data_IF_120643000718
#
_entry.id   IF_120643000718
#
_cell.length_a   1.000
_cell.length_b   1.000
_cell.length_c   1.000
_cell.angle_alpha   90.00
_cell.angle_beta   90.00
_cell.angle_gamma   90.00
#
_symmetry.space_group_name_H-M   'P 1'
#
loop_
_entity.id
_entity.type
_entity.pdbx_description
1 polymer ?
#
# COMPACT_ATOMS: atom_id res chain seq x y z
N UNK A 1 19.82 -22.95 -22.07
CA UNK A 1 18.75 -22.06 -22.12
C UNK A 1 18.03 -22.08 -20.54
N UNK A 2 18.53 -21.69 -19.74
CA UNK A 2 17.87 -21.71 -17.99
C UNK A 2 16.69 -20.44 -18.28
N UNK A 3 15.89 -21.14 -18.03
CA UNK A 3 14.74 -20.60 -17.92
C UNK A 3 14.28 -19.84 -16.47
N UNK A 4 14.45 -18.58 -16.54
CA UNK A 4 14.32 -17.97 -15.53
C UNK A 4 13.07 -18.21 -14.60
N UNK A 5 13.11 -18.54 -13.55
CA UNK A 5 11.42 -19.05 -12.68
C UNK A 5 10.92 -18.30 -12.53
N UNK A 6 9.11 -18.32 -13.57
CA UNK A 6 8.24 -17.30 -13.42
C UNK A 6 8.23 -16.37 -11.69
N UNK A 7 7.70 -15.81 -12.14
CA UNK A 7 7.49 -14.58 -10.79
C UNK A 7 6.40 -15.06 -9.56
N UNK A 8 6.99 -14.66 -9.00
CA UNK A 8 5.76 -15.23 -8.20
C UNK A 8 4.98 -14.55 -7.41
N UNK A 9 3.55 -14.54 -6.88
CA UNK A 9 2.91 -13.03 -5.95
C UNK A 9 3.95 -13.04 -4.84
N UNK A 10 3.82 -12.11 -4.49
CA UNK A 10 4.59 -11.67 -3.12
C UNK A 10 3.19 -11.71 -2.03
N UNK A 11 3.70 -12.10 -0.82
CA UNK A 11 2.91 -12.04 0.21
C UNK A 11 2.11 -10.61 0.71
N UNK A 12 0.70 -10.52 0.46
CA UNK A 12 0.63 -8.98 0.87
C UNK A 12 0.82 -8.95 2.41
N UNK A 13 0.98 -7.37 3.05
CA UNK A 13 1.29 -6.94 3.98
C UNK A 13 0.11 -7.91 5.02
N UNK A 14 0.59 -8.43 6.37
CA UNK A 14 -0.10 -9.25 7.64
C UNK A 14 -1.95 -8.22 8.00
N UNK A 15 -1.49 -6.52 7.70
CA UNK A 15 -2.40 -5.63 7.95
C UNK A 15 -3.38 -5.33 6.92
N UNK A 16 -2.81 -5.60 5.41
CA UNK A 16 -3.90 -6.12 4.82
C UNK A 16 -4.90 -7.24 4.77
N UNK A 17 -4.19 -7.81 4.78
CA UNK A 17 -4.95 -9.63 5.04
C UNK A 17 -5.74 -9.50 6.24
N UNK A 18 -5.47 -9.30 7.07
CA UNK A 18 -6.44 -8.95 8.74
C UNK A 18 -7.86 -8.27 7.88
N UNK A 19 -7.29 -6.67 6.89
CA UNK A 19 -8.72 -5.73 6.88
C UNK A 19 -9.25 -6.28 5.10
N UNK A 20 -8.55 -7.54 4.82
CA UNK A 20 -9.13 -7.73 3.79
C UNK A 20 -10.22 -8.34 3.52
N UNK A 21 -11.63 -8.33 4.85
CA UNK A 21 -12.57 -8.60 4.10
C UNK A 21 -13.50 -7.38 3.89
N UNK A 22 -12.67 -5.79 4.03
CA UNK A 22 -13.76 -4.62 3.63
C UNK A 22 -13.60 -4.28 2.12
N UNK A 23 -12.69 -5.13 1.70
CA UNK A 23 -12.36 -5.00 -0.12
C UNK A 23 -13.93 -5.99 -0.55
N UNK A 24 -14.70 -5.70 -1.35
CA UNK A 24 -15.52 -6.43 -1.57
C UNK A 24 -15.74 -6.35 -3.57
N UNK A 25 -16.21 -7.42 -4.15
CA UNK A 25 -16.10 -7.49 -5.32
C UNK A 25 -16.95 -5.91 -5.77
N UNK A 26 -16.20 -5.68 -6.89
CA UNK A 26 -16.96 -4.01 -7.79
C UNK A 26 -16.41 -2.93 -7.19
N UNK A 27 -15.42 -3.09 -6.38
CA UNK A 27 -14.79 -1.74 -5.41
C UNK A 27 -13.75 -0.95 -6.08
N UNK A 28 -13.83 -0.13 -6.31
CA UNK A 28 -12.92 0.55 -6.95
C UNK A 28 -11.48 0.86 -5.80
N UNK A 29 -10.25 -0.10 -6.60
CA UNK A 29 -9.36 -0.02 -5.21
C UNK A 29 -8.11 0.83 -5.53
N UNK A 30 -7.16 1.42 -5.48
CA UNK A 30 -6.14 2.63 -5.58
C UNK A 30 -4.81 1.97 -4.80
N UNK A 31 -3.49 1.27 -5.31
CA UNK A 31 -2.54 0.70 -4.52
C UNK A 31 -1.31 1.74 -4.83
N UNK A 32 -0.74 2.91 -4.44
CA UNK A 32 -0.06 3.79 -5.06
C UNK A 32 1.20 3.37 -4.37
N UNK A 33 2.81 3.63 -4.84
CA UNK A 33 3.65 3.12 -4.84
C UNK A 33 3.32 1.90 -4.70
N UNK A 34 2.30 1.21 -5.50
CA UNK A 34 2.58 -0.65 -5.41
C UNK A 34 3.32 -1.63 -5.89
N UNK A 35 4.56 -0.93 -6.02
CA UNK A 35 5.94 -1.73 -6.48
C UNK A 35 4.94 -3.04 -7.61
N UNK A 36 5.51 -4.04 -7.37
CA UNK A 36 5.22 -5.27 -8.36
C UNK A 36 3.34 -5.60 -7.66
N UNK A 37 2.98 -4.95 -7.34
CA UNK A 37 1.66 -5.04 -7.34
C UNK A 37 0.86 -5.67 -6.18
N UNK A 38 1.32 -6.29 -5.10
CA UNK A 38 1.22 -7.63 -4.13
C UNK A 38 -0.23 -7.54 -3.41
N UNK A 39 -0.65 -5.98 -3.24
CA UNK A 39 -1.74 -5.54 -2.80
C UNK A 39 -2.68 -5.47 -3.67
N UNK A 40 -2.65 -4.89 -4.89
CA UNK A 40 -3.65 -4.61 -6.16
C UNK A 40 -4.10 -5.80 -6.65
N UNK A 41 -2.60 -7.05 -6.72
CA UNK A 41 -3.47 -8.17 -7.23
C UNK A 41 -3.93 -8.82 -6.16
N UNK A 42 -3.66 -8.38 -4.83
CA UNK A 42 -4.51 -9.27 -3.97
C UNK A 42 -6.02 -8.63 -4.04
N UNK A 43 -6.14 -7.16 -3.94
CA UNK A 43 -7.44 -6.61 -3.93
C UNK A 43 -8.43 -7.05 -5.56
N UNK A 44 -7.50 -7.04 -6.66
CA UNK A 44 -8.31 -7.69 -8.02
C UNK A 44 -8.51 -9.53 -6.90
N UNK A 45 -8.17 -9.85 -6.70
CA UNK A 45 -8.67 -11.72 -5.98
C UNK A 45 -9.76 -11.82 -5.47
N UNK A 46 -9.79 -10.37 -4.91
CA UNK A 46 -11.27 -10.09 -4.29
C UNK A 46 -12.05 -9.68 -5.12
N UNK A 47 -11.96 -9.50 -6.53
CA UNK A 47 -13.01 -8.97 -7.29
C UNK A 47 -13.61 -7.44 -6.81
N UNK A 48 -12.61 -7.02 -6.65
CA UNK A 48 -12.15 -5.34 -6.98
C UNK A 48 -11.47 -4.98 -7.63
N UNK A 49 -12.34 -3.97 -8.61
CA UNK A 49 -11.27 -3.01 -9.61
C UNK A 49 -10.49 -2.43 -9.22
N UNK A 50 -9.13 -2.86 -9.71
CA UNK A 50 -8.13 -2.75 -8.81
C UNK A 50 -7.00 -1.84 -10.20
N UNK A 51 -6.26 -0.58 -9.21
CA UNK A 51 -5.61 0.22 -9.67
C UNK A 51 -3.83 0.01 -9.18
N UNK A 52 -3.01 -0.02 -9.77
CA UNK A 52 -1.55 -0.21 -9.09
C UNK A 52 -1.36 0.84 -10.01
N UNK A 53 -0.26 2.49 -9.23
CA UNK A 53 0.16 3.43 -9.41
C UNK A 53 1.92 3.41 -8.82
N UNK A 54 2.80 3.32 -9.83
CA UNK A 54 4.46 3.07 -9.12
C UNK A 54 5.06 4.23 -10.32
N UNK A 55 6.05 4.57 -10.21
CA UNK A 55 6.93 5.51 -10.69
C UNK A 55 7.85 4.37 -11.28
N UNK A 56 8.08 3.10 -11.09
CA UNK A 56 9.19 1.90 -11.66
C UNK A 56 8.21 0.99 -13.13
N UNK A 57 8.38 1.21 -13.86
CA UNK A 57 8.24 0.53 -15.10
C UNK A 57 8.55 -0.98 -15.16
N UNK A 58 9.43 -1.29 -14.78
CA UNK A 58 10.53 -2.43 -14.42
C UNK A 58 9.15 -3.78 -13.44
N UNK A 59 8.95 -2.67 -12.32
CA UNK A 59 8.07 -3.55 -11.61
C UNK A 59 6.71 -3.60 -11.72
N UNK A 60 6.22 -2.82 -12.36
CA UNK A 60 4.66 -2.58 -13.09
C UNK A 60 5.23 -3.37 -14.29
N UNK A 61 5.75 -3.60 -14.81
CA UNK A 61 6.22 -5.11 -16.19
C UNK A 61 5.81 -6.03 -15.19
N UNK A 62 6.50 -6.34 -13.92
CA UNK A 62 6.23 -7.76 -13.06
C UNK A 62 4.95 -7.82 -12.84
N UNK A 63 4.42 -6.57 -12.38
CA UNK A 63 2.88 -6.47 -11.73
C UNK A 63 1.88 -7.12 -12.83
N UNK A 64 2.25 -6.39 -14.10
CA UNK A 64 1.64 -7.28 -15.82
C UNK A 64 1.63 -8.48 -15.71
N UNK A 65 2.52 -8.75 -15.36
CA UNK A 65 2.75 -10.60 -15.83
C UNK A 65 2.71 -11.40 -14.69
N UNK A 66 2.42 -11.07 -13.34
CA UNK A 66 1.87 -11.48 -12.59
C UNK A 66 0.27 -11.74 -12.46
N UNK A 67 -0.07 -10.45 -12.53
CA UNK A 67 -1.86 -10.44 -12.85
C UNK A 67 -2.11 -11.17 -14.31
N UNK A 68 -1.07 -11.73 -15.66
CA UNK A 68 -1.54 -12.51 -16.48
C UNK A 68 -1.32 -13.59 -15.76
N UNK A 69 -0.10 -14.19 -15.22
CA UNK A 69 -0.30 -15.51 -14.92
C UNK A 69 -1.27 -16.04 -14.14
N UNK A 70 -2.23 -15.28 -13.96
CA UNK A 70 -2.87 -15.87 -12.65
C UNK A 70 -4.62 -15.37 -13.00
N UNK A 71 -4.59 -14.93 -14.17
CA UNK A 71 -5.45 -14.73 -14.71
C UNK A 71 -6.39 -13.71 -13.85
N UNK A 72 -5.87 -12.72 -13.37
CA UNK A 72 -6.34 -11.06 -12.70
C UNK A 72 -6.31 -10.12 -13.98
N UNK A 73 -7.31 -9.08 -13.73
CA UNK A 73 -7.52 -7.93 -14.10
C UNK A 73 -7.19 -6.45 -13.30
N UNK A 74 -6.31 -6.04 -13.90
CA UNK A 74 -5.62 -4.61 -12.46
C UNK A 74 -5.24 -3.73 -13.57
N UNK A 75 -5.81 -2.42 -13.49
CA UNK A 75 -4.98 -0.90 -14.21
C UNK A 75 -3.44 -0.54 -13.89
N UNK A 76 -2.26 -1.14 -14.86
CA UNK A 76 -1.24 -0.25 -14.16
C UNK A 76 -0.54 0.93 -14.56
N UNK A 77 -0.75 1.50 -13.99
CA UNK A 77 0.33 3.33 -14.27
C UNK A 77 1.10 3.64 -13.99
N UNK A 78 2.13 4.40 -14.74
CA UNK A 78 3.63 4.69 -14.87
C UNK A 78 3.58 6.13 -14.14
N UNK A 79 3.75 6.50 -13.07
CA UNK A 79 3.63 7.78 -12.28
C UNK A 79 4.48 7.92 -10.85
N UNK A 80 5.28 8.53 -11.31
CA UNK A 80 5.85 9.52 -10.28
C UNK A 80 5.64 10.59 -9.45
N UNK A 81 4.77 9.98 -7.94
CA UNK A 81 3.86 10.77 -7.25
C UNK A 81 4.95 12.12 -6.68
N UNK A 82 6.58 11.64 -6.49
CA UNK A 82 7.33 12.79 -5.95
C UNK A 82 7.11 14.36 -7.10
N UNK A 83 7.27 13.94 -8.47
CA UNK A 83 6.88 14.79 -9.36
C UNK A 83 5.89 15.36 -9.39
N UNK A 84 5.19 14.34 -10.10
CA UNK A 84 3.70 14.89 -9.95
C UNK A 84 2.65 14.15 -9.44
N UNK A 85 1.29 15.09 -9.40
CA UNK A 85 -0.15 14.18 -8.60
C UNK A 85 -0.97 14.62 -9.68
N UNK A 86 -1.32 13.21 -10.31
CA UNK A 86 -2.07 13.25 -11.59
C UNK A 86 -3.92 12.97 -11.02
N UNK A 87 -4.62 13.70 -11.68
CA UNK A 87 -5.84 13.38 -11.05
C UNK A 87 -6.28 11.61 -11.82
N UNK A 88 -6.44 11.05 -10.43
CA UNK A 88 -6.73 9.76 -10.39
C UNK A 88 -8.26 9.49 -9.90
N UNK A 89 -8.89 10.50 -9.91
CA UNK A 89 -10.41 10.02 -9.18
C UNK A 89 -10.41 9.95 -7.98
N UNK A 90 -11.83 9.17 -7.25
CA UNK A 90 -12.01 8.96 -5.91
C UNK A 90 -12.16 7.61 -6.07
N UNK A 91 -11.59 6.23 -4.62
CA UNK A 91 -11.44 4.99 -4.74
C UNK A 91 -12.29 5.02 -3.48
N UNK A 92 -13.22 3.46 -3.69
CA UNK A 92 -14.03 2.79 -2.19
C UNK A 92 -12.72 2.31 -1.37
N UNK A 93 -11.29 2.07 -1.86
CA UNK A 93 -10.14 2.21 -1.15
C UNK A 93 -8.94 2.61 -1.74
N UNK A 94 -8.01 2.90 -0.89
CA UNK A 94 -7.06 3.36 -1.69
C UNK A 94 -6.05 2.78 -0.35
N UNK A 95 -4.93 2.09 -0.92
CA UNK A 95 -4.01 1.46 -0.27
C UNK A 95 -2.51 2.38 -0.36
N UNK A 96 -1.75 2.49 0.62
CA UNK A 96 -0.86 3.18 0.73
C UNK A 96 0.50 1.92 1.52
N UNK A 97 1.21 1.31 1.10
CA UNK A 97 2.19 0.34 2.37
C UNK A 97 3.79 0.85 1.81
N UNK A 98 3.89 0.50 2.72
CA UNK A 98 6.01 1.02 2.62
C UNK A 98 6.16 2.63 1.88
N UNK A 99 5.70 3.00 1.70
CA UNK A 99 5.45 4.17 1.20
C UNK A 99 5.21 5.49 2.29
N UNK A 100 5.70 6.88 2.45
CA UNK A 100 5.38 7.83 3.59
C UNK A 100 6.20 9.57 2.33
N UNK A 101 5.45 10.28 1.90
CA UNK A 101 5.19 11.30 1.64
C UNK A 101 4.31 12.31 2.68
N UNK A 102 5.11 12.66 3.52
CA UNK A 102 4.50 13.82 3.96
C UNK A 102 3.28 14.89 3.98
N UNK A 103 4.30 15.50 2.59
CA UNK A 103 3.23 16.72 2.19
C UNK A 103 2.44 16.51 1.21
N UNK A 104 2.30 15.09 0.80
CA UNK A 104 1.51 14.38 -0.27
C UNK A 104 0.07 14.36 0.42
N UNK A 105 0.21 13.46 1.82
CA UNK A 105 -1.08 13.27 2.68
C UNK A 105 -2.58 14.00 2.68
N UNK A 106 -2.51 15.26 2.25
CA UNK A 106 -3.66 16.07 1.88
C UNK A 106 -4.17 14.92 0.76
N UNK A 107 -3.49 15.43 -0.33
CA UNK A 107 -3.71 14.43 -1.76
C UNK A 107 -4.30 13.27 -1.98
N UNK A 108 -3.86 12.35 -0.68
CA UNK A 108 -3.98 10.65 -0.54
C UNK A 108 -5.37 10.73 -0.09
N UNK A 109 -5.37 11.52 0.50
CA UNK A 109 -7.02 11.97 1.81
C UNK A 109 -7.95 12.15 0.55
N UNK A 110 -7.73 12.93 -0.51
CA UNK A 110 -8.89 13.15 -1.21
C UNK A 110 -9.43 12.20 -2.40
N UNK A 111 -8.45 11.41 -2.25
CA UNK A 111 -8.69 9.87 -3.28
C UNK A 111 -9.49 9.02 -2.68
N UNK A 112 -9.77 9.13 -1.17
CA UNK A 112 -10.76 8.31 -0.44
C UNK A 112 -12.11 8.83 -0.94
N UNK A 113 -12.90 8.08 -1.32
CA UNK A 113 -14.55 7.96 -1.10
C UNK A 113 -15.01 8.46 -0.41
N UNK A 114 -16.35 9.46 -0.07
CA UNK A 114 -17.25 9.75 0.75
C UNK A 114 -17.92 7.93 1.18
N UNK A 115 -17.60 7.55 2.27
CA UNK A 115 -17.69 6.37 2.70
C UNK A 115 -16.48 5.17 2.76
N UNK A 116 -15.47 5.17 2.28
CA UNK A 116 -14.24 4.78 1.40
C UNK A 116 -13.22 4.60 2.78
N UNK A 117 -12.53 4.02 2.74
CA UNK A 117 -11.12 3.87 3.27
C UNK A 117 -10.01 4.10 2.95
N UNK A 118 -9.23 4.46 3.66
CA UNK A 118 -7.46 4.45 3.78
C UNK A 118 -7.27 3.37 4.44
N UNK A 119 -5.97 2.11 4.17
CA UNK A 119 -5.26 1.52 4.36
C UNK A 119 -4.18 1.77 4.48
N UNK A 120 -3.41 2.00 5.46
CA UNK A 120 -1.81 2.29 5.47
C UNK A 120 -0.96 1.61 6.09
N UNK A 121 0.34 1.30 5.64
CA UNK A 121 1.12 0.80 6.96
C UNK A 121 2.59 1.16 6.52
N UNK A 122 3.33 1.80 7.20
CA UNK A 122 4.97 2.27 6.98
C UNK A 122 5.58 2.22 8.10
N UNK A 123 7.33 2.44 7.86
CA UNK A 123 7.81 1.93 9.14
C UNK A 123 8.24 3.18 9.95
N UNK A 124 8.18 2.66 11.23
CA UNK A 124 8.49 3.86 12.18
C UNK A 124 10.09 3.34 12.64
N UNK A 125 10.31 4.97 12.95
CA UNK A 125 11.43 5.15 13.53
C UNK A 125 12.25 3.93 14.69
N UNK A 126 11.80 3.26 14.68
CA UNK A 126 12.17 2.42 15.89
C UNK A 126 12.82 1.52 14.47
N UNK A 127 12.33 1.49 13.83
CA UNK A 127 12.59 0.74 12.42
C UNK A 127 14.72 0.20 12.06
N UNK A 128 15.18 1.83 12.44
CA UNK A 128 16.45 1.92 12.63
C UNK A 128 16.80 0.56 13.37
N UNK A 129 16.35 0.42 14.74
CA UNK A 129 17.17 -0.53 15.81
C UNK A 129 17.13 -1.92 14.90
N UNK A 130 16.40 -2.15 14.25
CA UNK A 130 16.72 -3.44 13.44
C UNK A 130 17.59 -3.65 12.05
N UNK A 131 18.49 -2.82 12.12
CA UNK A 131 19.61 -2.99 11.03
C UNK A 131 18.87 -2.84 9.42
N UNK A 132 17.76 -2.64 9.40
CA UNK A 132 17.58 -3.33 7.79
C UNK A 132 16.61 -2.41 7.51
N UNK A 133 15.48 -1.44 6.51
CA UNK A 133 14.88 -1.26 6.09
C UNK A 133 15.56 0.18 5.64
N UNK A 134 14.23 1.46 5.39
CA UNK A 134 14.79 2.54 5.83
C UNK A 134 15.44 2.93 6.55
N UNK A 135 16.63 3.86 6.65
CA UNK A 135 16.94 4.98 7.63
C UNK A 135 17.04 6.14 7.99
N UNK A 136 16.23 6.77 6.26
CA UNK A 136 16.16 7.98 6.58
C UNK A 136 14.79 8.55 7.16
N UNK A 137 14.74 9.80 8.06
CA UNK A 137 13.63 10.16 9.05
C UNK A 137 12.67 10.43 8.22
N UNK A 138 12.91 10.80 6.68
CA UNK A 138 11.77 10.88 6.09
C UNK A 138 10.96 10.25 5.50
N UNK A 139 11.45 8.79 5.92
CA UNK A 139 10.55 7.41 5.52
C UNK A 139 10.43 7.03 6.84
N UNK A 140 10.17 7.64 8.09
CA UNK A 140 10.20 7.24 9.31
C UNK A 140 9.56 7.58 9.83
N UNK A 141 8.35 6.88 10.20
CA UNK A 141 7.19 7.86 11.22
C UNK A 141 7.65 8.18 12.98
N UNK A 142 7.26 9.05 13.71
CA UNK A 142 7.38 9.38 14.85
C UNK A 142 6.15 8.48 15.24
N UNK A 143 6.28 8.08 16.96
CA UNK A 143 4.91 7.66 17.34
C UNK A 143 3.40 8.17 17.06
N UNK A 144 2.82 8.08 16.95
CA UNK A 144 1.48 8.95 17.03
C UNK A 144 1.26 9.55 15.61
N UNK A 145 2.53 9.81 14.83
CA UNK A 145 2.35 10.22 13.88
C UNK A 145 1.22 10.15 12.28
N UNK A 146 1.38 8.63 11.98
CA UNK A 146 0.30 8.21 10.87
C UNK A 146 -1.28 8.72 11.54
N UNK A 147 -1.85 8.23 13.03
CA UNK A 147 -2.92 8.76 13.18
C UNK A 147 -2.66 10.29 12.68
N UNK A 148 -2.25 11.00 12.58
CA UNK A 148 -2.04 12.91 12.49
C UNK A 148 -2.33 12.69 10.97
N UNK A 149 -1.19 12.02 10.25
CA UNK A 149 -1.41 12.26 9.27
C UNK A 149 -2.97 11.78 8.22
N UNK A 150 -3.15 10.68 8.78
CA UNK A 150 -4.75 10.40 8.05
C UNK A 150 -5.85 11.15 8.78
N UNK A 151 -6.02 12.42 9.79
CA UNK A 151 -6.76 12.94 10.23
C UNK A 151 -7.32 13.99 8.83
N UNK A 152 -8.55 14.38 8.26
CA UNK A 152 -9.70 14.57 9.29
C UNK A 152 -10.33 12.49 8.77
N UNK A 153 -9.73 12.10 8.18
CA UNK A 153 -10.36 10.52 7.54
C UNK A 153 -10.49 10.11 9.44
N UNK A 154 -11.71 9.47 10.33
CA UNK A 154 -12.21 8.79 10.77
C UNK A 154 -11.16 7.49 11.00
N UNK A 155 -10.22 7.36 12.47
CA UNK A 155 -9.25 6.06 12.89
C UNK A 155 -10.75 5.43 13.09
N UNK A 156 -10.40 4.01 11.67
CA UNK A 156 -11.52 2.75 12.56
C UNK A 156 -10.71 1.74 13.83
N UNK A 157 -9.36 1.79 12.72
CA UNK A 157 -8.40 0.32 13.58
C UNK A 157 -7.13 1.62 13.46
N UNK A 158 -6.41 0.71 14.54
CA UNK A 158 -4.59 1.51 14.62
C UNK A 158 -3.61 1.01 15.22
N UNK A 159 -2.40 0.57 14.85
CA UNK A 159 -1.41 0.22 15.60
C UNK A 159 0.16 0.58 15.55
N UNK A 160 0.50 0.64 16.34
CA UNK A 160 1.85 0.90 16.40
C UNK A 160 2.73 -0.51 16.89
N UNK A 161 3.59 -1.12 16.37
CA UNK A 161 4.28 -2.48 16.77
C UNK A 161 5.25 -3.30 16.72
N UNK A 162 5.95 -3.65 17.13
CA UNK A 162 7.11 -4.11 16.50
C UNK A 162 6.92 -6.03 16.36
N UNK A 163 6.75 -6.18 15.30
CA UNK A 163 6.22 -7.94 14.98
C UNK A 163 7.85 -7.95 14.54
N UNK A 164 7.93 -9.64 14.12
CA UNK A 164 8.20 -10.64 13.33
C UNK A 164 8.31 -10.46 11.88
N UNK A 165 9.49 -10.06 10.79
CA UNK A 165 8.98 -10.62 9.43
C UNK A 165 9.43 -12.12 9.39
N UNK A 166 10.36 -12.46 9.73
CA UNK A 166 10.41 -14.09 9.64
C UNK A 166 11.60 -14.58 10.94
N UNK A 167 11.85 -15.83 11.36
CA UNK A 167 12.53 -15.92 12.22
C UNK A 167 13.58 -15.16 12.87
N UNK A 168 14.52 -14.19 11.89
CA UNK A 168 15.88 -12.90 12.49
C UNK A 168 15.33 -11.93 12.34
N UNK A 169 14.48 -11.33 11.23
CA UNK A 169 14.10 -9.83 11.06
C UNK A 169 12.76 -9.79 11.96
N UNK A 170 12.66 -8.46 12.34
CA UNK A 170 11.60 -7.92 12.89
C UNK A 170 11.31 -6.49 12.11
N UNK A 171 10.36 -6.18 12.40
CA UNK A 171 9.89 -4.89 11.54
C UNK A 171 9.14 -3.74 13.09
N UNK A 172 9.18 -2.59 13.00
CA UNK A 172 8.60 -1.69 13.67
C UNK A 172 7.65 -0.94 12.28
N UNK A 173 6.52 -1.03 13.05
CA UNK A 173 5.52 -0.37 11.94
C UNK A 173 4.48 0.41 12.69
N UNK A 174 3.90 1.57 11.88
CA UNK A 174 2.53 2.07 12.47
C UNK A 174 1.56 1.39 11.28
N UNK A 175 0.32 0.99 11.51
CA UNK A 175 -0.83 1.01 10.00
C UNK A 175 -2.12 1.30 11.23
N UNK A 176 -2.67 1.86 9.96
CA UNK A 176 -4.67 2.23 10.01
C UNK A 176 -4.95 1.81 9.09
N UNK A 177 -6.37 1.95 9.27
CA UNK A 177 -7.60 1.90 9.08
C UNK A 177 -8.68 3.35 8.96
N UNK A 178 -8.87 4.14 8.23
CA UNK A 178 -9.22 5.38 8.48
C UNK A 178 -10.46 5.31 7.04
N UNK A 179 -11.69 5.57 7.42
CA UNK A 179 -12.61 5.64 6.97
C UNK A 179 -12.90 7.63 6.54
N UNK A 180 -13.33 7.90 5.56
CA UNK A 180 -14.15 9.23 5.07
C UNK A 180 -15.59 9.23 5.69
N UNK A 181 -15.99 10.01 6.40
CA UNK A 181 -16.94 10.43 6.59
C UNK A 181 -18.04 11.17 5.02
#
# INVERSE_FOLDING_TARGET
>A
MSLSPAPRLSRPSTWFLWHAHRIRPGMRVLDLACGEGRHALAAAMLGAEAVGVDRDETRLATARELAATHDLSAEWRVVDLEESWPDLGRFDAVLLFNYLDRARMPAVRELVAPGGLLLMETFLLAQRAQGWGPASEDHLLRPGELARLAAPLRIVYGREVLEPVDAERWRAVASVVAQRE
#
